data_IF_390680290824
#
_entry.id   IF_390680290824
#
_cell.length_a   1.000
_cell.length_b   1.000
_cell.length_c   1.000
_cell.angle_alpha   90.00
_cell.angle_beta   90.00
_cell.angle_gamma   90.00
#
_symmetry.space_group_name_H-M   'P 1'
#
loop_
_entity.id
_entity.type
_entity.pdbx_description
1 polymer ?
#
# COMPACT_ATOMS: atom_id res chain seq x y z
N UNK A 1 2.31 0.08 17.30
CA UNK A 1 1.57 -1.44 17.17
C UNK A 1 0.66 -1.59 16.15
N UNK A 2 0.70 -2.03 15.41
CA UNK A 2 0.36 -2.54 14.00
C UNK A 2 -1.12 -3.61 14.33
N UNK A 3 -2.12 -2.70 13.64
CA UNK A 3 -3.57 -3.35 14.03
C UNK A 3 -3.99 -3.77 12.43
N UNK A 4 -5.07 -4.81 11.84
CA UNK A 4 -6.01 -4.59 10.85
C UNK A 4 -6.93 -3.67 11.15
N UNK A 5 -7.31 -2.52 10.19
CA UNK A 5 -8.29 -1.17 10.36
C UNK A 5 -9.37 -0.98 9.57
N UNK A 6 -10.33 -0.65 9.42
CA UNK A 6 -11.51 -0.44 8.40
C UNK A 6 -11.42 0.73 7.17
N UNK A 7 -11.92 0.73 5.82
CA UNK A 7 -11.63 1.38 4.91
C UNK A 7 -11.78 2.86 5.42
N UNK A 8 -12.88 2.99 6.22
CA UNK A 8 -12.77 4.63 6.68
C UNK A 8 -11.86 5.17 7.64
N UNK A 9 -11.33 4.52 8.52
CA UNK A 9 -9.97 4.57 9.62
C UNK A 9 -8.51 4.88 8.74
N UNK A 10 -8.91 4.71 6.95
CA UNK A 10 -7.50 5.03 6.09
C UNK A 10 -8.05 6.58 5.72
N UNK A 11 -9.16 7.02 5.39
CA UNK A 11 -9.40 8.32 4.71
C UNK A 11 -8.59 9.39 5.10
N UNK A 12 -8.71 9.95 6.57
CA UNK A 12 -8.12 10.85 6.61
C UNK A 12 -6.62 10.87 6.50
N UNK A 13 -5.87 9.66 6.09
CA UNK A 13 -4.58 10.03 5.78
C UNK A 13 -4.07 9.93 4.08
N UNK A 14 -5.30 9.64 3.68
CA UNK A 14 -5.59 8.85 2.37
C UNK A 14 -5.61 10.88 1.64
N UNK A 15 -6.72 11.60 2.47
CA UNK A 15 -6.91 12.51 1.98
C UNK A 15 -5.68 13.07 2.14
N UNK A 16 -5.53 13.73 3.33
CA UNK A 16 -4.22 14.43 3.10
C UNK A 16 -2.61 14.35 3.16
N UNK A 17 -2.41 13.00 2.35
CA UNK A 17 -1.51 13.00 1.89
C UNK A 17 -0.80 12.02 0.76
N UNK A 18 -2.37 11.38 -0.04
CA UNK A 18 -2.19 11.05 -1.64
C UNK A 18 -3.38 11.86 -2.28
N UNK A 19 -4.15 12.55 -1.93
CA UNK A 19 -5.32 13.11 -2.85
C UNK A 19 -5.55 14.70 -2.15
N UNK A 20 -4.46 15.33 -1.77
CA UNK A 20 -4.42 17.24 -1.83
C UNK A 20 -5.60 17.80 -0.77
N UNK A 21 -5.67 16.81 0.32
CA UNK A 21 -6.97 17.19 1.24
C UNK A 21 -8.43 16.78 0.48
N UNK A 22 -8.32 16.24 -0.65
CA UNK A 22 -9.76 16.23 -0.85
C UNK A 22 -10.46 15.12 -0.04
N UNK A 23 -11.99 15.75 0.14
CA UNK A 23 -12.88 15.39 1.17
C UNK A 23 -12.76 13.50 1.32
N UNK A 24 -12.56 13.40 2.71
CA UNK A 24 -12.16 11.95 2.76
C UNK A 24 -13.30 10.99 2.52
N UNK A 25 -14.59 11.47 2.36
CA UNK A 25 -15.59 10.96 1.71
C UNK A 25 -15.54 10.20 0.30
N UNK A 26 -14.72 11.18 -0.17
CA UNK A 26 -14.24 10.75 -1.95
C UNK A 26 -12.76 10.14 -2.21
N UNK A 27 -12.01 9.69 -0.85
CA UNK A 27 -10.65 8.82 -1.15
C UNK A 27 -10.79 7.50 -0.76
N UNK A 28 -12.05 6.71 -0.74
CA UNK A 28 -12.32 5.74 -1.02
C UNK A 28 -11.72 5.01 -2.52
N UNK A 29 -11.54 3.68 -2.15
CA UNK A 29 -10.91 3.44 -3.81
C UNK A 29 -11.91 2.07 -3.66
N UNK A 30 -11.80 1.93 -5.33
CA UNK A 30 -13.25 0.82 -6.19
C UNK A 30 -12.42 -0.35 -5.54
N UNK A 31 -13.15 -1.31 -4.57
CA UNK A 31 -12.64 -2.59 -3.75
C UNK A 31 -12.01 -2.82 -2.48
N UNK A 32 -11.85 -1.57 -1.84
CA UNK A 32 -11.86 -1.70 -0.59
C UNK A 32 -12.63 -2.49 0.68
N UNK A 33 -13.82 -2.01 -0.23
CA UNK A 33 -15.01 -3.30 0.83
C UNK A 33 -15.10 -4.35 0.51
N UNK A 34 -14.20 -5.10 -0.90
CA UNK A 34 -14.27 -6.43 -1.65
C UNK A 34 -13.69 -7.82 -0.47
N UNK A 35 -14.56 -8.75 -0.76
CA UNK A 35 -13.47 -9.91 0.01
C UNK A 35 -12.54 -10.00 -0.16
N UNK A 36 -11.95 -10.70 0.55
CA UNK A 36 -9.90 -10.35 0.40
C UNK A 36 -9.38 -9.21 0.27
N UNK A 37 -10.05 -8.24 0.74
CA UNK A 37 -9.40 -7.03 1.07
C UNK A 37 -9.00 -6.76 1.84
N UNK A 38 -7.63 -6.19 2.89
CA UNK A 38 -7.42 -5.60 3.93
C UNK A 38 -7.00 -4.43 3.83
N UNK A 39 -7.07 -3.94 5.07
CA UNK A 39 -6.48 -2.46 5.79
C UNK A 39 -5.36 -2.97 6.86
N UNK A 40 -4.49 -2.20 6.83
CA UNK A 40 -3.56 -2.18 7.66
C UNK A 40 -3.10 -0.86 8.25
N UNK A 41 -3.12 -0.53 9.81
CA UNK A 41 -2.41 0.51 10.52
C UNK A 41 -1.15 0.58 11.66
N UNK A 42 -0.24 1.74 11.35
CA UNK A 42 0.62 1.38 12.20
C UNK A 42 0.02 2.59 13.44
N UNK A 43 -0.18 2.23 14.81
CA UNK A 43 -0.43 3.46 15.68
C UNK A 43 0.46 3.36 16.76
N UNK A 44 1.01 4.56 16.98
CA UNK A 44 1.80 5.11 17.93
C UNK A 44 0.78 6.42 19.04
N UNK A 45 1.04 5.66 20.07
CA UNK A 45 0.57 6.49 21.34
C UNK A 45 -1.29 7.12 20.53
N UNK A 46 -1.84 5.18 20.56
CA UNK A 46 -2.77 5.42 20.20
C UNK A 46 -3.93 6.48 19.02
N UNK A 47 -2.71 7.24 17.98
CA UNK A 47 -2.73 7.82 17.17
C UNK A 47 -2.26 7.02 15.73
N UNK A 48 -2.96 7.26 14.71
CA UNK A 48 -2.70 6.29 13.29
C UNK A 48 -2.04 7.46 12.88
N UNK A 49 -0.47 6.78 12.48
CA UNK A 49 0.18 7.13 11.51
C UNK A 49 0.56 6.75 10.17
N UNK A 50 0.47 5.44 10.03
CA UNK A 50 0.43 4.97 8.56
C UNK A 50 -0.67 4.09 8.40
N UNK A 51 -0.85 4.00 6.88
CA UNK A 51 -1.68 3.36 6.90
C UNK A 51 -1.63 2.37 5.54
N UNK A 52 -1.87 1.15 5.25
CA UNK A 52 -1.33 0.45 3.67
C UNK A 52 -2.77 -0.35 3.53
N UNK A 53 -3.21 -0.47 2.21
CA UNK A 53 -4.25 -1.02 1.74
C UNK A 53 -3.84 -2.34 0.61
N UNK A 54 -4.74 -3.70 0.95
CA UNK A 54 -4.53 -4.57 0.11
C UNK A 54 -5.39 -5.25 -1.26
N UNK A 55 -5.81 -5.16 -1.84
CA UNK A 55 -6.71 -5.36 -2.53
C UNK A 55 -6.77 -6.73 -3.47
N UNK A 56 -6.62 -7.91 -2.92
CA UNK A 56 -6.83 -9.18 -4.03
C UNK A 56 -6.78 -8.90 -5.47
N UNK A 57 -6.06 -9.06 -5.95
CA UNK A 57 -5.80 -8.57 -7.39
C UNK A 57 -4.74 -9.04 -7.99
N UNK A 58 -5.12 -9.92 -9.12
CA UNK A 58 -4.19 -11.05 -9.81
C UNK A 58 -3.54 -10.21 -10.81
N UNK A 59 -2.27 -10.11 -11.50
CA UNK A 59 -1.74 -9.51 -12.51
C UNK A 59 -1.30 -10.40 -13.85
N UNK A 60 -1.78 -10.13 -14.63
CA UNK A 60 -1.50 -11.26 -16.17
C UNK A 60 -0.18 -11.32 -16.07
N UNK A 61 -0.08 -12.58 -16.40
CA UNK A 61 2.18 -12.99 -16.73
C UNK A 61 2.39 -13.18 -15.40
N UNK A 62 1.52 -13.44 -14.51
CA UNK A 62 2.14 -13.37 -13.38
C UNK A 62 1.40 -14.68 -12.39
N UNK A 63 1.96 -15.84 -12.18
CA UNK A 63 0.96 -17.27 -11.81
C UNK A 63 1.01 -17.47 -10.45
N UNK A 64 -0.36 -17.19 -9.66
CA UNK A 64 -0.58 -17.36 -8.51
C UNK A 64 -1.53 -16.84 -7.79
N UNK A 65 -1.88 -16.12 -6.74
CA UNK A 65 -2.39 -15.51 -5.91
C UNK A 65 -1.64 -14.14 -5.95
N UNK A 66 -2.68 -12.94 -6.22
CA UNK A 66 -1.51 -11.47 -5.89
C UNK A 66 -2.50 -10.41 -5.02
N UNK A 67 -2.14 -9.80 -4.53
CA UNK A 67 -2.35 -8.37 -3.89
C UNK A 67 -1.91 -7.46 -4.60
N UNK A 68 -2.73 -6.33 -4.69
CA UNK A 68 -2.25 -5.14 -5.11
C UNK A 68 -2.10 -4.36 -3.67
N UNK A 69 -0.82 -3.34 -3.93
CA UNK A 69 -0.77 -3.02 -2.78
C UNK A 69 -1.51 -1.06 -2.98
N UNK A 70 -2.22 -0.50 -1.97
CA UNK A 70 -2.79 0.54 -2.67
C UNK A 70 -2.66 1.50 -1.38
N UNK A 71 -3.24 2.70 -1.58
CA UNK A 71 -2.92 3.77 -0.37
C UNK A 71 -1.89 3.78 0.70
N UNK A 72 -0.42 3.48 0.41
CA UNK A 72 0.21 3.44 1.24
C UNK A 72 0.78 4.82 2.10
N UNK A 73 0.69 5.01 2.81
CA UNK A 73 1.12 6.54 3.49
C UNK A 73 1.35 6.42 4.79
N UNK A 74 2.53 7.23 5.29
CA UNK A 74 3.10 7.38 6.29
C UNK A 74 2.83 9.11 6.56
N UNK A 75 1.92 9.50 7.82
CA UNK A 75 2.06 11.16 8.15
C UNK A 75 3.81 11.80 8.03
N UNK A 76 3.59 12.90 8.09
CA UNK A 76 4.81 13.63 7.54
C UNK A 76 5.81 13.66 8.69
N UNK A 77 5.14 14.07 9.82
CA UNK A 77 6.11 14.24 11.06
C UNK A 77 6.55 12.27 11.58
N UNK A 78 6.29 11.35 10.51
CA UNK A 78 6.86 10.02 10.98
C UNK A 78 7.30 9.26 10.42
N UNK A 79 7.64 10.24 9.00
CA UNK A 79 8.38 9.33 7.93
C UNK A 79 9.93 8.94 8.30
N UNK A 80 10.38 8.53 7.01
CA UNK A 80 12.31 8.33 7.59
C UNK A 80 12.51 7.73 8.94
N UNK A 81 11.54 6.63 9.94
CA UNK A 81 11.61 6.18 11.33
C UNK A 81 11.75 4.50 11.01
N UNK A 82 11.13 4.24 9.68
CA UNK A 82 11.32 2.67 9.23
C UNK A 82 9.84 2.14 10.34
N UNK A 83 8.56 3.27 10.39
CA UNK A 83 7.35 2.90 10.16
C UNK A 83 6.71 2.08 8.99
N UNK A 84 7.03 2.72 7.64
CA UNK A 84 6.35 1.98 6.82
C UNK A 84 6.75 0.73 6.53
N UNK A 85 8.41 0.22 7.18
CA UNK A 85 8.67 -0.93 6.59
C UNK A 85 8.36 -2.04 7.19
N UNK A 86 8.13 -1.50 8.60
CA UNK A 86 7.65 -2.55 9.64
C UNK A 86 5.88 -2.63 9.01
N UNK A 87 5.17 -2.02 8.37
CA UNK A 87 3.84 -2.07 9.02
C UNK A 87 3.54 -2.72 7.19
N UNK A 88 4.69 -2.88 6.26
CA UNK A 88 5.03 -3.47 4.94
C UNK A 88 5.08 -5.10 5.34
N UNK A 89 6.46 -5.36 6.09
CA UNK A 89 6.68 -6.29 6.14
C UNK A 89 6.08 -7.17 7.07
N UNK A 90 5.22 -6.67 8.16
CA UNK A 90 3.70 -7.46 8.80
C UNK A 90 3.03 -7.89 7.60
N UNK A 91 2.00 -6.93 7.02
CA UNK A 91 1.62 -7.16 6.03
C UNK A 91 2.18 -8.37 5.30
N UNK A 92 3.50 -8.25 4.67
CA UNK A 92 3.78 -9.80 3.89
C UNK A 92 4.02 -10.98 4.52
N UNK A 93 4.32 -11.06 6.03
CA UNK A 93 4.03 -11.87 6.63
C UNK A 93 2.40 -12.53 6.63
N UNK A 94 2.00 -11.94 6.83
CA UNK A 94 0.46 -12.27 6.95
C UNK A 94 0.00 -12.41 5.68
N UNK A 95 0.21 -12.09 4.07
CA UNK A 95 0.10 -12.72 3.02
C UNK A 95 0.68 -14.01 2.98
N UNK A 96 1.80 -14.18 3.59
CA UNK A 96 2.74 -15.41 3.10
C UNK A 96 1.66 -16.91 3.84
N UNK A 97 0.88 -16.45 5.20
CA UNK A 97 -0.01 -17.16 5.61
C UNK A 97 -1.39 -17.11 5.10
N UNK A 98 -1.66 -16.62 4.09
CA UNK A 98 -2.88 -16.67 3.15
C UNK A 98 -2.56 -17.13 1.57
N UNK A 99 -1.16 -17.53 1.89
CA UNK A 99 -0.90 -18.64 0.56
C UNK A 99 -1.10 -17.90 -0.42
N UNK A 100 -0.70 -16.21 -0.07
CA UNK A 100 -0.41 -15.26 -1.50
C UNK A 100 1.09 -15.63 -1.99
N UNK A 101 0.86 -15.62 -3.55
CA UNK A 101 2.43 -15.50 -3.84
C UNK A 101 2.80 -14.25 -3.99
N UNK A 102 2.43 -13.37 -4.88
CA UNK A 102 3.46 -11.98 -5.21
C UNK A 102 2.53 -10.71 -4.54
N UNK A 103 2.82 -10.02 -3.84
CA UNK A 103 2.34 -8.20 -4.09
C UNK A 103 2.89 -7.45 -5.24
N UNK A 104 2.07 -6.78 -5.64
CA UNK A 104 2.22 -5.19 -6.88
C UNK A 104 1.65 -4.31 -6.21
N UNK A 105 2.70 -3.36 -7.00
CA UNK A 105 1.72 -1.77 -6.92
C UNK A 105 2.31 -1.10 -8.02
N UNK A 106 1.56 0.14 -7.95
CA UNK A 106 1.85 1.44 -9.18
C UNK A 106 2.75 2.16 -8.19
N UNK A 107 4.20 1.98 -8.17
CA UNK A 107 4.67 2.94 -6.86
C UNK A 107 4.90 4.36 -7.47
N UNK A 108 4.84 5.23 -7.43
CA UNK A 108 5.39 6.68 -7.45
C UNK A 108 6.73 6.76 -7.58
N UNK A 109 7.19 7.28 -7.81
CA UNK A 109 8.75 7.75 -8.03
C UNK A 109 9.06 7.96 -7.23
N UNK A 110 9.05 8.88 -5.87
CA UNK A 110 9.44 9.07 -5.05
C UNK A 110 9.78 7.87 -3.89
N UNK A 111 8.69 7.03 -4.46
CA UNK A 111 8.97 5.54 -3.56
C UNK A 111 9.61 4.64 -4.43
N UNK A 112 9.98 4.87 -5.45
CA UNK A 112 10.93 3.29 -5.70
C UNK A 112 11.89 3.07 -4.51
N UNK A 113 12.92 3.40 -4.16
CA UNK A 113 13.51 3.30 -3.13
C UNK A 113 13.09 2.85 -2.22
N UNK A 114 12.16 3.25 -1.91
CA UNK A 114 11.41 2.35 -0.35
C UNK A 114 10.68 0.85 -0.68
N UNK A 115 10.35 0.97 -2.10
CA UNK A 115 10.09 -0.50 -2.45
C UNK A 115 11.15 -1.57 -2.94
N UNK A 116 12.64 -0.80 -3.20
CA UNK A 116 13.23 -1.69 -3.57
C UNK A 116 13.91 -1.99 -2.44
N UNK A 117 14.34 -1.02 -1.19
CA UNK A 117 14.87 -1.99 -0.16
C UNK A 117 14.07 -2.92 0.64
N UNK A 118 12.75 -2.93 0.11
CA UNK A 118 12.17 -4.23 0.73
C UNK A 118 12.43 -5.57 0.34
N UNK A 119 12.90 -5.47 -1.34
CA UNK A 119 12.97 -6.19 -2.19
C UNK A 119 12.17 -6.38 -3.55
N UNK A 120 11.43 -5.41 -3.57
CA UNK A 120 10.59 -4.75 -4.88
C UNK A 120 11.29 -4.28 -6.05
N UNK A 121 10.72 -5.58 -7.04
CA UNK A 121 11.63 -5.17 -8.60
C UNK A 121 10.70 -4.13 -9.39
N UNK A 122 11.22 -3.16 -10.39
CA UNK A 122 10.60 -2.93 -11.36
C UNK A 122 10.25 -3.58 -12.73
N UNK A 123 8.49 -4.35 -13.01
CA UNK A 123 8.38 -4.71 -13.90
C UNK A 123 7.77 -4.16 -15.19
N UNK A 124 7.50 -2.93 -15.47
CA UNK A 124 7.27 -1.93 -16.29
C UNK A 124 8.06 -0.68 -16.32
N UNK A 125 8.06 -0.18 -17.56
CA UNK A 125 8.61 1.60 -17.66
C UNK A 125 7.73 1.91 -17.37
N UNK A 126 8.10 3.30 -16.78
CA UNK A 126 8.07 4.56 -16.13
C UNK A 126 6.69 5.14 -16.98
N UNK A 127 5.41 5.67 -16.68
CA UNK A 127 4.28 5.88 -17.09
C UNK A 127 3.54 7.14 -16.51
N UNK A 128 2.76 7.86 -17.07
CA UNK A 128 2.24 8.84 -16.36
C UNK A 128 1.13 8.90 -15.67
N UNK A 129 0.18 9.07 -14.50
CA UNK A 129 -0.87 9.07 -14.19
C UNK A 129 -1.61 10.39 -14.14
N UNK A 130 -2.40 10.61 -15.08
CA UNK A 130 -2.91 12.31 -14.83
C UNK A 130 -3.02 12.57 -13.49
N UNK A 131 -2.76 14.06 -13.10
CA UNK A 131 -2.96 14.46 -11.97
C UNK A 131 -1.85 13.86 -10.98
N UNK A 132 -1.74 12.93 -11.31
CA UNK A 132 -0.48 12.29 -9.92
C UNK A 132 1.06 11.89 -10.18
N UNK A 133 1.85 11.98 -12.00
CA UNK A 133 2.77 11.62 -12.18
C UNK A 133 3.32 10.24 -12.54
N UNK A 134 4.22 10.66 -12.29
CA UNK A 134 5.22 9.21 -12.76
C UNK A 134 5.22 8.14 -11.98
N UNK A 135 5.12 7.09 -12.82
CA UNK A 135 4.84 5.71 -11.96
C UNK A 135 5.58 4.61 -12.22
N UNK A 136 5.88 3.36 -11.71
CA UNK A 136 6.40 2.25 -12.24
C UNK A 136 5.63 0.87 -11.92
N UNK A 137 5.55 0.31 -12.41
CA UNK A 137 4.61 -1.06 -11.91
C UNK A 137 5.81 -1.76 -11.00
N UNK A 138 5.81 -2.26 -9.76
CA UNK A 138 6.79 -2.77 -8.44
C UNK A 138 6.16 -4.27 -7.90
N UNK A 139 7.09 -4.81 -7.92
CA UNK A 139 6.84 -6.52 -7.86
C UNK A 139 7.10 -7.33 -7.01
N UNK A 140 6.85 -7.60 -6.12
CA UNK A 140 7.93 -8.22 -5.37
C UNK A 140 7.06 -9.84 -5.04
N UNK A 141 7.58 -11.25 -5.15
CA UNK A 141 7.31 -12.28 -4.89
C UNK A 141 7.69 -12.76 -3.54
N UNK A 142 6.58 -13.65 -2.80
CA UNK A 142 6.62 -13.61 -1.64
C UNK A 142 6.02 -15.53 -1.28
N UNK A 143 6.09 -16.03 -2.13
CA UNK A 143 5.91 -17.58 -1.95
C UNK A 143 6.26 -18.30 -3.52
#
# INVERSE_FOLDING_TARGET
MIKFITTDQTLDLRSSELRDRLDRNLCGFHGDDNEGSFHVGFFQDKVLICVATFHEQTRDGFAGKGYQLRGMVTHPDFQSKGIGNQLLNFSIVYLKGQMTNYIWCNARKKAYKFYQGIGFEFISEEFELPKIGAHRVMYLRIS
#
